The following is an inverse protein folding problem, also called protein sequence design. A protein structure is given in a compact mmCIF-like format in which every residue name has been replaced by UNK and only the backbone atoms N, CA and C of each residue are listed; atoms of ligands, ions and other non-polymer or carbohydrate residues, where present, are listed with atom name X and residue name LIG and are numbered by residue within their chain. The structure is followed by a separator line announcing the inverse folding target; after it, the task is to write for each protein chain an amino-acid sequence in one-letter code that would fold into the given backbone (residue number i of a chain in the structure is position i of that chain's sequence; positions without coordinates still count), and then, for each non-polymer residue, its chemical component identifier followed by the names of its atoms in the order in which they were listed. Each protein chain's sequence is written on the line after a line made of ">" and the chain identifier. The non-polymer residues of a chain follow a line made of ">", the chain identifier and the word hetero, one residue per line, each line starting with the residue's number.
data_IF_789096392088
#
_entry.id   IF_789096392088
#
_cell.length_a   1.000
_cell.length_b   1.000
_cell.length_c   1.000
_cell.angle_alpha   90.00
_cell.angle_beta   90.00
_cell.angle_gamma   90.00
#
_symmetry.space_group_name_H-M   'P 1'
#
loop_
_entity.id
_entity.type
_entity.pdbx_description
1 polymer ?
#
# COMPACT_ATOMS: atom_id res chain seq x y z
N UNK A 1 12.11 14.56 -6.66
CA UNK A 1 10.60 13.67 -6.08
C UNK A 1 9.07 14.29 -6.62
N UNK A 2 8.38 13.58 -7.14
CA UNK A 2 7.19 13.42 -7.23
C UNK A 2 6.11 13.88 -5.79
N UNK A 3 5.38 14.86 -5.93
CA UNK A 3 4.39 15.08 -4.73
C UNK A 3 3.37 14.70 -5.07
N UNK A 4 2.85 13.48 -4.16
CA UNK A 4 1.65 12.77 -4.01
C UNK A 4 0.36 13.31 -2.97
N UNK A 5 -0.47 13.83 -3.68
CA UNK A 5 -1.84 14.08 -3.14
C UNK A 5 -2.78 12.83 -2.21
N UNK A 6 -3.28 12.37 -1.58
CA UNK A 6 -4.32 11.98 -0.87
C UNK A 6 -5.10 12.71 -0.22
N UNK A 7 -6.17 12.07 -0.87
CA UNK A 7 -7.78 12.52 -0.27
C UNK A 7 -8.96 11.87 1.13
N UNK A 8 -9.97 12.27 1.68
CA UNK A 8 -10.07 11.69 2.23
C UNK A 8 -9.59 11.79 3.09
N UNK A 9 -8.79 12.79 4.03
CA UNK A 9 -8.15 12.55 5.35
C UNK A 9 -8.77 12.84 6.64
N UNK A 10 -8.42 11.89 7.84
CA UNK A 10 -8.72 12.21 8.99
C UNK A 10 -7.21 11.87 9.41
N UNK A 11 -6.97 13.06 10.16
CA UNK A 11 -5.49 13.00 10.89
C UNK A 11 -6.53 12.03 12.46
N UNK A 12 -5.52 10.95 12.62
CA UNK A 12 -5.67 10.05 14.16
C UNK A 12 -5.07 10.49 15.17
N UNK A 13 -3.73 10.86 15.39
CA UNK A 13 -2.36 11.55 15.81
C UNK A 13 -1.93 12.42 15.51
N UNK A 14 -2.30 13.83 15.80
CA UNK A 14 -1.38 14.84 15.31
C UNK A 14 -0.27 14.88 15.69
N UNK A 15 0.03 14.15 17.03
CA UNK A 15 1.28 14.51 18.05
C UNK A 15 2.49 13.60 17.12
N UNK A 16 2.27 12.35 16.19
CA UNK A 16 2.99 11.47 15.42
C UNK A 16 2.63 11.67 13.93
N UNK A 17 2.16 12.52 13.02
CA UNK A 17 1.92 12.21 11.56
C UNK A 17 1.12 11.10 11.29
N UNK A 18 -0.17 10.61 12.06
CA UNK A 18 -0.56 9.78 11.47
C UNK A 18 -1.92 10.03 10.87
N UNK A 19 -2.26 9.42 9.76
CA UNK A 19 -3.10 10.36 8.93
C UNK A 19 -3.94 8.75 8.36
N UNK A 20 -5.33 9.10 8.29
CA UNK A 20 -6.08 8.09 7.11
C UNK A 20 -6.44 8.49 6.32
N UNK A 21 -7.21 7.74 5.32
CA UNK A 21 -7.64 7.76 4.11
C UNK A 21 -8.52 6.36 3.44
N UNK A 22 -9.25 6.78 2.70
CA UNK A 22 -9.95 5.70 1.93
C UNK A 22 -9.20 5.41 0.57
N UNK A 23 -8.74 4.18 -0.14
CA UNK A 23 -8.07 4.24 -1.42
C UNK A 23 -8.81 3.09 -1.78
N UNK A 24 -9.07 3.64 -3.11
CA UNK A 24 -10.08 1.68 -3.86
C UNK A 24 -9.05 0.76 -4.29
N UNK A 25 -9.67 -0.09 -4.71
CA UNK A 25 -8.57 -1.44 -5.21
C UNK A 25 -7.72 -0.83 -6.76
N UNK A 26 -8.43 -0.57 -7.31
CA UNK A 26 -8.22 0.56 -8.78
C UNK A 26 -6.58 1.59 -8.47
N UNK A 27 -6.92 2.26 -7.84
CA UNK A 27 -6.11 3.31 -7.24
C UNK A 27 -4.69 2.42 -6.28
N UNK A 28 -5.02 1.45 -5.41
CA UNK A 28 -3.91 0.76 -5.03
C UNK A 28 -2.75 0.32 -5.67
N UNK A 29 -3.74 -0.69 -6.82
CA UNK A 29 -2.86 -1.14 -7.99
C UNK A 29 -2.19 -0.07 -9.24
N UNK A 30 -2.63 0.73 -9.42
CA UNK A 30 -1.91 1.93 -9.90
C UNK A 30 -0.96 2.82 -9.69
N UNK A 31 -1.55 3.11 -8.06
CA UNK A 31 0.00 3.59 -7.07
C UNK A 31 0.63 2.44 -6.93
N UNK A 32 0.92 1.25 -6.62
CA UNK A 32 1.71 -0.07 -7.03
C UNK A 32 2.62 -0.45 -8.07
N UNK A 33 1.94 -0.46 -9.41
CA UNK A 33 2.54 -0.48 -10.62
C UNK A 33 3.43 0.59 -11.60
N UNK A 34 3.02 1.67 -11.02
CA UNK A 34 3.62 3.12 -11.20
C UNK A 34 4.91 3.31 -10.04
N UNK A 35 4.86 2.57 -9.41
CA UNK A 35 6.24 2.78 -8.18
C UNK A 35 6.10 3.73 -7.38
N UNK A 36 4.48 4.36 -7.21
CA UNK A 36 4.63 5.31 -6.01
C UNK A 36 4.13 4.73 -4.84
N UNK A 37 3.69 3.86 -4.81
CA UNK A 37 3.82 2.74 -3.46
C UNK A 37 4.92 1.52 -3.76
N UNK A 38 6.10 1.54 -2.92
CA UNK A 38 7.22 0.48 -2.96
C UNK A 38 7.23 -0.73 -1.94
N UNK A 39 7.33 -1.18 -2.24
CA UNK A 39 8.14 -2.72 -0.48
C UNK A 39 9.98 -2.22 -0.28
N UNK A 40 9.58 -1.92 1.03
CA UNK A 40 11.52 -1.29 1.15
C UNK A 40 11.93 -2.88 2.31
N UNK A 41 12.77 -3.16 1.81
CA UNK A 41 12.88 -4.68 2.14
C UNK A 41 13.62 -4.26 3.66
N UNK A 42 14.07 -3.15 3.89
CA UNK A 42 15.08 -2.94 4.97
C UNK A 42 13.55 -2.66 6.55
N UNK A 43 13.15 -2.06 6.25
CA UNK A 43 11.57 -1.81 7.37
C UNK A 43 10.67 -3.28 7.16
N UNK A 44 10.83 -4.17 6.42
CA UNK A 44 10.43 -5.54 6.31
C UNK A 44 10.88 -7.05 6.49
N UNK A 45 10.48 -7.97 6.00
CA UNK A 45 11.19 -9.67 6.25
C UNK A 45 12.24 -9.20 4.59
N UNK A 46 12.98 -8.59 4.44
CA UNK A 46 13.89 -8.22 3.36
C UNK A 46 13.59 -8.92 1.96
N UNK A 47 14.81 -9.48 1.52
CA UNK A 47 14.40 -9.64 -0.09
C UNK A 47 14.80 -10.88 0.03
N UNK A 48 14.85 -12.02 -1.11
CA UNK A 48 15.31 -13.23 -1.21
C UNK A 48 15.83 -13.58 -2.72
N UNK A 49 16.90 -14.10 -2.55
CA UNK A 49 17.90 -14.06 -4.04
C UNK A 49 16.94 -15.46 -4.80
N UNK A 50 16.38 -15.19 -6.10
CA UNK A 50 15.67 -16.11 -7.06
C UNK A 50 16.80 -15.76 -8.39
N UNK A 51 17.17 -17.09 -8.89
CA UNK A 51 17.75 -16.93 -10.29
C UNK A 51 16.69 -17.52 -10.93
N UNK A 52 16.62 -16.51 -12.00
CA UNK A 52 15.69 -16.20 -13.31
C UNK A 52 16.60 -16.11 -14.68
N UNK A 53 16.46 -17.06 -15.73
CA UNK A 53 17.46 -16.97 -16.61
C UNK A 53 18.63 -16.17 -16.47
N UNK A 54 19.28 -17.14 -15.55
CA UNK A 54 20.73 -17.04 -15.29
C UNK A 54 21.44 -15.49 -14.28
N UNK A 55 19.87 -14.98 -14.18
CA UNK A 55 20.24 -13.28 -13.24
C UNK A 55 19.54 -13.54 -12.18
N UNK A 56 20.32 -13.14 -11.28
CA UNK A 56 20.10 -13.11 -9.44
C UNK A 56 19.11 -11.63 -9.44
N UNK A 57 17.71 -12.02 -9.26
CA UNK A 57 16.78 -11.19 -9.09
C UNK A 57 16.42 -11.31 -7.88
N UNK A 58 16.24 -10.31 -6.51
CA UNK A 58 15.89 -9.93 -5.48
C UNK A 58 14.64 -9.91 -5.74
N UNK A 59 13.71 -10.33 -5.06
CA UNK A 59 12.20 -10.80 -4.78
C UNK A 59 11.82 -9.97 -3.43
N UNK A 60 10.74 -9.40 -3.43
CA UNK A 60 10.06 -9.55 -1.98
C UNK A 60 10.19 -10.69 -1.17
N UNK A 61 9.97 -11.13 0.38
CA UNK A 61 9.57 -11.65 0.87
C UNK A 61 8.28 -11.75 0.94
N UNK A 62 7.09 -12.82 0.58
CA UNK A 62 6.22 -12.56 0.55
C UNK A 62 5.23 -14.45 0.45
N UNK A 63 4.10 -14.76 0.90
CA UNK A 63 3.42 -15.90 0.91
C UNK A 63 2.30 -16.10 -0.71
N UNK A 64 3.01 -16.44 -1.47
CA UNK A 64 2.22 -16.38 -2.46
C UNK A 64 0.87 -17.21 -2.62
N UNK A 65 0.77 -18.68 -1.40
CA UNK A 65 -0.41 -19.24 -1.01
C UNK A 65 -1.33 -18.21 -0.74
N UNK A 66 -1.35 -17.13 -0.14
CA UNK A 66 -1.78 -16.34 1.08
C UNK A 66 -2.60 -15.44 -0.56
N UNK A 67 -1.80 -14.70 -1.23
CA UNK A 67 -1.51 -13.69 -2.37
C UNK A 67 -3.36 -14.50 -2.94
N UNK A 68 -3.39 -16.25 -3.30
CA UNK A 68 -3.83 -16.68 -3.69
C UNK A 68 -5.40 -17.09 -3.37
N UNK A 69 -5.05 -17.46 -1.83
CA UNK A 69 -6.40 -17.56 -1.17
C UNK A 69 -7.28 -15.93 -1.05
N UNK A 70 -6.22 -14.84 -0.58
CA UNK A 70 -7.30 -13.78 -0.72
C UNK A 70 -7.92 -13.26 -2.05
N UNK A 71 -7.35 -13.37 -3.51
CA UNK A 71 -7.99 -13.39 -5.19
C UNK A 71 -8.83 -14.55 -4.93
N UNK A 72 -9.12 -15.48 -4.73
CA UNK A 72 -10.10 -16.08 -4.94
C UNK A 72 -11.34 -15.95 -3.78
N UNK A 73 -11.14 -14.99 -2.87
CA UNK A 73 -12.29 -14.77 -1.33
C UNK A 73 -12.91 -13.65 -2.14
N UNK A 74 -12.27 -13.09 -2.90
CA UNK A 74 -12.60 -11.54 -4.28
C UNK A 74 -13.41 -12.06 -5.04
N UNK A 75 -12.93 -13.13 -5.59
CA UNK A 75 -13.41 -13.58 -6.62
C UNK A 75 -14.98 -14.15 -6.22
N UNK A 76 -15.30 -15.02 -4.94
CA UNK A 76 -16.43 -15.86 -4.56
C UNK A 76 -16.79 -14.64 -4.04
N UNK A 77 -16.43 -13.30 -3.68
CA UNK A 77 -17.50 -12.07 -3.21
C UNK A 77 -17.60 -12.35 -1.45
N UNK A 78 -16.57 -13.30 -0.84
CA UNK A 78 -16.24 -13.48 0.33
C UNK A 78 -15.21 -12.67 1.19
N UNK A 79 -14.10 -11.79 0.01
CA UNK A 79 -13.64 -10.71 0.87
C UNK A 79 -14.19 -9.98 1.49
N UNK A 80 -13.45 -9.38 2.75
CA UNK A 80 -13.76 -7.99 3.89
C UNK A 80 -12.83 -7.41 3.50
N UNK A 81 -12.83 -5.88 3.20
CA UNK A 81 -11.66 -4.65 3.01
C UNK A 81 -11.14 -4.95 4.64
N UNK A 82 -10.00 -4.88 4.78
CA UNK A 82 -9.22 -4.30 6.30
C UNK A 82 -7.78 -3.22 5.96
N UNK A 83 -7.07 -2.78 6.90
CA UNK A 83 -6.41 -1.74 6.61
C UNK A 83 -5.55 -1.77 5.99
N UNK A 84 -5.08 -1.09 5.15
CA UNK A 84 -3.49 -1.15 4.42
C UNK A 84 -2.64 0.00 5.27
N UNK A 85 -1.54 -0.25 5.60
CA UNK A 85 -0.89 0.86 6.36
C UNK A 85 0.50 0.82 5.36
N UNK A 86 0.59 2.51 4.91
CA UNK A 86 1.70 2.99 4.19
C UNK A 86 2.61 4.05 5.51
N UNK A 87 4.10 3.67 5.14
CA UNK A 87 4.80 4.59 5.99
C UNK A 87 5.41 5.60 4.99
N UNK A 88 5.45 6.72 4.82
CA UNK A 88 6.45 7.99 4.47
C UNK A 88 7.35 7.64 5.30
N UNK A 89 8.61 7.34 4.41
CA UNK A 89 10.14 7.09 5.21
C UNK A 89 9.89 8.22 5.67
N UNK A 90 10.66 8.60 7.03
CA UNK A 90 11.09 10.15 7.41
C UNK A 90 12.75 10.04 7.27
N UNK A 91 12.78 11.01 6.31
CA UNK A 91 14.38 11.53 5.90
C UNK A 91 14.23 13.42 6.01
N UNK A 92 15.42 13.40 5.74
CA UNK A 92 15.66 14.93 6.47
C UNK A 92 14.64 15.72 4.57
N UNK A 93 14.64 15.11 3.90
CA UNK A 93 14.25 15.41 2.48
C UNK A 93 12.73 15.32 2.55
N UNK A 94 12.40 14.29 3.27
CA UNK A 94 11.04 14.11 3.35
C UNK A 94 10.06 14.92 4.40
N UNK A 95 8.47 14.78 3.64
CA UNK A 95 7.64 16.03 4.22
C UNK A 95 6.38 15.01 4.02
N UNK A 96 5.29 15.64 5.13
CA UNK A 96 4.06 16.03 4.52
C UNK A 96 3.53 16.97 4.53
N UNK A 97 2.50 17.68 4.03
CA UNK A 97 1.92 18.96 4.27
C UNK A 97 1.06 18.73 5.62
N UNK A 98 0.44 19.67 6.52
CA UNK A 98 -0.70 20.05 6.60
C UNK A 98 -1.86 19.90 5.68
N UNK A 99 -2.69 19.05 6.28
CA UNK A 99 -4.21 18.97 5.70
C UNK A 99 -4.92 20.13 5.52
N UNK A 100 -5.24 20.23 4.10
CA UNK A 100 -5.62 21.59 3.28
C UNK A 100 -7.01 21.07 2.45
N UNK A 101 -8.36 22.08 2.43
CA UNK A 101 -9.05 21.18 1.55
C UNK A 101 -8.50 21.92 0.15
N UNK A 102 -9.47 20.85 -0.74
CA UNK A 102 -9.32 20.89 -1.93
C UNK A 102 -10.59 21.11 -2.49
N UNK A 103 -10.52 21.93 -3.35
CA UNK A 103 -12.27 22.08 -4.15
C UNK A 103 -12.69 21.50 -5.25
N UNK A 104 -11.63 20.70 -6.05
CA UNK A 104 -12.26 19.78 -6.90
C UNK A 104 -12.44 18.37 -6.61
N UNK A 105 -12.00 17.85 -5.42
CA UNK A 105 -12.44 16.50 -4.89
C UNK A 105 -13.63 17.00 -3.41
N UNK A 106 -13.20 18.19 -3.35
CA UNK A 106 -14.72 18.43 -2.17
C UNK A 106 -14.01 17.43 -0.78
N UNK A 107 -12.72 17.68 -0.48
CA UNK A 107 -12.63 16.96 0.39
C UNK A 107 -10.95 17.21 0.92
N UNK A 108 -10.59 17.12 2.29
CA UNK A 108 -9.33 17.22 3.27
C UNK A 108 -8.19 16.62 2.37
N UNK A 109 -7.12 17.22 2.19
CA UNK A 109 -6.06 16.37 1.53
C UNK A 109 -5.02 16.38 2.24
N UNK A 110 -3.83 15.31 2.08
CA UNK A 110 -2.24 15.99 2.40
C UNK A 110 -1.32 15.96 0.96
N UNK A 111 -0.30 16.55 0.75
CA UNK A 111 0.26 16.22 0.27
C UNK A 111 1.70 15.58 0.61
N UNK A 112 2.38 13.94 0.07
CA UNK A 112 3.50 13.81 0.70
C UNK A 112 4.65 13.88 0.01
N UNK A 113 5.79 14.30 -0.13
CA UNK A 113 6.83 14.65 -0.65
C UNK A 113 8.26 13.38 0.00
N UNK A 114 8.47 12.32 -0.66
CA UNK A 114 9.24 11.09 0.04
C UNK A 114 8.77 9.70 -0.39
N UNK A 115 9.73 9.14 -0.22
CA UNK A 115 9.24 7.42 -0.48
C UNK A 115 8.04 6.88 -0.14
N UNK A 116 7.25 6.19 -0.43
CA UNK A 116 5.61 5.56 0.35
C UNK A 116 5.98 4.56 0.02
N UNK A 117 6.09 3.70 1.31
CA UNK A 117 6.88 1.87 1.42
C UNK A 117 5.14 1.29 2.43
N UNK A 118 4.97 0.22 1.74
CA UNK A 118 3.71 -0.24 2.05
C UNK A 118 4.71 -1.27 3.25
N UNK A 119 3.90 -0.94 4.66
CA UNK A 119 4.25 -0.96 5.95
C UNK A 119 3.33 -2.83 6.48
N UNK A 120 1.96 -2.69 5.88
CA UNK A 120 1.73 -3.76 5.95
C UNK A 120 0.31 -3.67 4.73
N UNK A 121 0.02 -4.64 3.99
CA UNK A 121 -0.87 -4.71 2.57
C UNK A 121 -0.79 -5.55 1.76
N UNK A 122 0.72 -5.92 1.47
CA UNK A 122 1.43 -6.29 0.16
C UNK A 122 0.97 -7.58 -0.66
N UNK A 123 -0.09 -8.54 0.36
CA UNK A 123 -0.37 -9.64 -0.39
C UNK A 123 -1.84 -8.94 -0.96
N UNK A 124 -2.67 -8.05 -0.28
CA UNK A 124 -3.96 -7.43 -0.52
C UNK A 124 -3.84 -6.60 -2.08
N UNK A 125 -2.39 -6.08 -2.25
CA UNK A 125 -2.19 -5.25 -3.58
C UNK A 125 -2.17 -6.32 -4.29
N UNK A 126 -1.02 -7.73 -3.69
CA UNK A 126 -0.81 -8.45 -5.09
C UNK A 126 -1.93 -9.14 -5.82
N UNK A 127 -2.93 -9.54 -4.71
CA UNK A 127 -4.78 -9.90 -5.17
C UNK A 127 -5.27 -8.95 -5.94
N UNK A 128 -5.52 -7.73 -5.56
CA UNK A 128 -5.99 -6.78 -6.47
C UNK A 128 -5.29 -6.57 -8.12
N UNK A 129 -3.79 -6.80 -7.91
CA UNK A 129 -2.92 -6.85 -9.44
C UNK A 129 -3.45 -8.15 -10.03
N UNK A 130 -3.65 -9.44 -9.00
CA UNK A 130 -3.72 -10.70 -9.90
C UNK A 130 -5.31 -10.76 -10.54
N UNK A 131 -6.46 -9.85 -9.78
CA UNK A 131 -7.78 -9.44 -10.37
C UNK A 131 -7.80 -8.79 -11.30
N UNK A 132 -7.20 -7.67 -11.46
CA UNK A 132 -6.95 -6.79 -12.64
C UNK A 132 -6.22 -7.57 -13.94
N UNK A 133 -5.67 -8.26 -13.47
CA UNK A 133 -4.69 -9.13 -14.71
C UNK A 133 -6.00 -10.33 -15.23
N UNK A 134 -6.64 -11.03 -14.51
CA UNK A 134 -7.57 -11.85 -14.80
C UNK A 134 -9.01 -11.20 -15.63
N UNK A 135 -9.20 -9.97 -15.49
CA UNK A 135 -10.25 -9.09 -15.82
C UNK A 135 -9.64 -8.65 -17.51
N UNK A 136 -8.44 -8.69 -17.33
CA UNK A 136 -7.74 -7.85 -18.79
C UNK A 136 -8.04 -9.01 -19.63
N UNK A 137 -7.93 -10.49 -19.17
CA UNK A 137 -7.50 -11.58 -19.90
C UNK A 137 -9.48 -12.18 -20.01
N UNK A 138 -10.33 -11.57 -19.78
CA UNK A 138 -11.61 -12.03 -19.56
C UNK A 138 -12.03 -12.95 -18.79
N UNK A 139 -11.06 -13.60 -17.63
CA UNK A 139 -11.49 -14.98 -16.85
C UNK A 139 -12.45 -13.99 -15.98
N UNK A 140 -12.36 -12.99 -15.46
CA UNK A 140 -13.37 -12.40 -14.54
C UNK A 140 -13.73 -10.71 -15.09
N UNK A 141 -14.45 -10.29 -14.55
CA UNK A 141 -15.37 -8.66 -14.66
C UNK A 141 -15.54 -8.45 -13.68
N UNK A 142 -14.71 -8.42 -12.27
CA UNK A 142 -14.89 -8.11 -11.39
C UNK A 142 -14.51 -6.56 -10.99
N UNK A 143 -15.17 -5.55 -10.58
CA UNK A 143 -14.65 -4.23 -10.89
C UNK A 143 -13.76 -3.73 -9.70
N UNK A 144 -12.73 -3.01 -9.72
CA UNK A 144 -11.58 -3.25 -8.45
C UNK A 144 -11.76 -1.89 -7.90
N UNK A 145 -12.68 -0.72 -8.73
CA UNK A 145 -13.15 -0.37 -7.52
C UNK A 145 -13.91 0.32 -6.76
N UNK A 146 -14.70 -1.35 -6.64
CA UNK A 146 -15.75 -1.98 -5.81
C UNK A 146 -15.19 -2.47 -4.67
N UNK A 147 -13.52 -2.42 -4.35
CA UNK A 147 -12.46 -2.40 -3.07
C UNK A 147 -12.68 -1.13 -2.59
N UNK A 148 -12.90 -1.05 -1.10
CA UNK A 148 -12.37 0.31 -0.65
C UNK A 148 -11.79 0.03 0.65
N UNK A 149 -10.49 -0.12 0.65
CA UNK A 149 -9.29 0.07 1.38
C UNK A 149 -9.64 1.04 3.03
N UNK A 150 -9.78 0.83 3.83
CA UNK A 150 -9.07 1.76 4.51
C UNK A 150 -7.66 2.02 5.08
N UNK A 151 -7.20 3.67 4.69
CA UNK A 151 -5.66 3.21 4.63
C UNK A 151 -4.95 4.08 5.16
N UNK A 152 -4.09 3.82 6.61
CA UNK A 152 -3.36 4.54 7.55
C UNK A 152 -2.31 4.73 6.63
N UNK A 153 -1.69 6.29 7.09
CA UNK A 153 -0.71 6.71 6.30
C UNK A 153 0.18 7.14 7.89
N UNK A 154 1.60 6.85 8.19
CA UNK A 154 2.78 7.14 9.16
C UNK A 154 4.00 7.73 8.78
N UNK A 155 4.58 8.15 8.98
CA UNK A 155 5.58 9.35 8.97
C UNK A 155 6.78 8.70 9.76
N UNK A 156 7.49 7.45 9.86
CA UNK A 156 8.24 6.81 10.56
C UNK A 156 9.97 6.82 9.73
N UNK A 157 10.62 7.02 10.65
CA UNK A 157 12.30 6.62 10.70
C UNK A 157 12.27 4.65 10.28
N UNK A 158 13.57 4.57 9.98
CA UNK A 158 13.39 3.35 9.81
C UNK A 158 13.35 2.21 10.63
N UNK A 159 13.89 2.49 12.15
CA UNK A 159 13.72 1.79 13.27
C UNK A 159 12.35 1.90 13.73
N UNK A 160 11.76 2.81 13.86
CA UNK A 160 10.31 3.04 14.10
C UNK A 160 9.43 2.10 13.44
N UNK A 161 9.38 2.18 12.03
CA UNK A 161 9.08 1.49 10.65
C UNK A 161 8.94 -0.05 10.99
N UNK A 162 10.08 -0.35 11.32
CA UNK A 162 10.51 -1.97 12.08
C UNK A 162 10.05 -2.38 13.30
N UNK A 163 9.86 -1.69 14.32
CA UNK A 163 8.94 -1.78 15.23
C UNK A 163 7.52 -1.44 15.46
N UNK A 164 6.79 -1.14 14.11
CA UNK A 164 5.81 -1.59 13.87
C UNK A 164 5.13 -2.00 13.23
N UNK A 165 6.37 -2.67 12.06
CA UNK A 165 6.36 -4.36 11.13
C UNK A 165 6.36 -5.34 11.92
N UNK A 166 7.31 -5.11 13.24
CA UNK A 166 6.76 -6.83 14.11
C UNK A 166 5.82 -6.52 14.65
N UNK A 167 4.80 -5.67 14.95
CA UNK A 167 3.98 -5.96 15.55
C UNK A 167 2.73 -6.40 14.36
N UNK A 168 3.14 -6.09 13.19
CA UNK A 168 2.15 -6.98 12.26
C UNK A 168 2.43 -8.11 12.12
N UNK A 169 3.78 -8.70 12.36
CA UNK A 169 4.33 -10.18 12.09
C UNK A 169 4.09 -10.96 13.43
N UNK A 170 3.71 -10.71 14.54
CA UNK A 170 3.60 -11.40 15.50
C UNK A 170 2.41 -12.26 15.49
N UNK A 171 1.49 -11.93 14.90
CA UNK A 171 0.27 -12.68 14.68
C UNK A 171 0.15 -13.33 12.85
#
# INVERSE_FOLDING_TARGET
>A
MREIEFDIIFAINRNEDVYMTILDGYQLVEFWDDGIITYNPEIQRGTKVRIRNNEEIEEPVYSNSNVKKIYKSMVEGNFFEDMITLNVLNTEESRISDAFYDESSDTNVIAINGEINIADGQHRIRALKMLKETNEKGITNIPLDSFAFPVKITHYDIEKAQQQFHQFSQF
#
